data_IF_296335211657
#
_entry.id   IF_296335211657
#
_cell.length_a   1.000
_cell.length_b   1.000
_cell.length_c   1.000
_cell.angle_alpha   90.00
_cell.angle_beta   90.00
_cell.angle_gamma   90.00
#
_symmetry.space_group_name_H-M   'P 1'
#
loop_
_entity.id
_entity.type
_entity.pdbx_description
1 polymer ?
#
# COMPACT_ATOMS: atom_id res chain seq x y z
N UNK A 1 6.17 -10.83 -13.65
CA UNK A 1 6.05 -9.63 -13.23
C UNK A 1 5.51 -8.75 -14.60
N UNK A 2 4.55 -7.56 -14.21
CA UNK A 2 3.98 -6.95 -15.65
C UNK A 2 5.56 -6.32 -15.88
N UNK A 3 5.71 -6.74 -17.43
CA UNK A 3 7.52 -5.79 -18.00
C UNK A 3 7.36 -4.13 -18.13
N UNK A 4 8.68 -3.81 -17.65
CA UNK A 4 8.50 -2.33 -17.70
C UNK A 4 8.70 -2.07 -18.88
N UNK A 5 7.58 -1.82 -19.76
CA UNK A 5 7.37 -0.81 -21.14
C UNK A 5 6.81 0.71 -20.69
N UNK A 6 6.41 1.21 -21.67
CA UNK A 6 6.62 2.41 -22.01
C UNK A 6 5.25 2.77 -22.70
N UNK A 7 4.25 3.90 -22.39
CA UNK A 7 3.28 4.51 -23.43
C UNK A 7 3.50 5.73 -23.93
N UNK A 8 3.60 6.08 -24.86
CA UNK A 8 3.74 7.75 -25.40
C UNK A 8 2.07 7.53 -26.38
N UNK A 9 1.78 9.09 -26.38
CA UNK A 9 1.08 9.89 -27.08
C UNK A 9 1.75 10.41 -28.13
N UNK A 10 1.42 10.60 -29.50
CA UNK A 10 1.85 11.02 -30.62
C UNK A 10 1.80 12.48 -30.54
N UNK A 11 2.86 13.52 -30.60
CA UNK A 11 1.71 14.94 -30.22
C UNK A 11 1.92 14.93 -29.06
N UNK A 12 2.22 14.06 -27.86
CA UNK A 12 2.43 14.87 -26.43
C UNK A 12 3.36 14.38 -25.85
N UNK A 13 4.40 15.10 -25.99
CA UNK A 13 5.66 15.17 -25.20
C UNK A 13 6.09 14.72 -23.92
N UNK A 14 5.13 13.58 -23.19
CA UNK A 14 5.34 12.95 -22.26
C UNK A 14 4.92 11.37 -22.12
N UNK A 15 6.12 10.75 -22.34
CA UNK A 15 6.76 9.50 -22.04
C UNK A 15 5.88 9.08 -20.92
N UNK A 16 5.15 7.66 -20.78
CA UNK A 16 4.73 7.98 -19.37
C UNK A 16 4.83 6.08 -19.17
N UNK A 17 5.26 5.82 -17.77
CA UNK A 17 5.74 4.92 -17.34
C UNK A 17 4.81 3.86 -16.61
N UNK A 18 4.26 2.29 -17.08
CA UNK A 18 3.14 2.06 -16.20
C UNK A 18 3.88 1.65 -14.59
N UNK A 19 2.55 1.54 -14.42
CA UNK A 19 3.15 0.97 -12.42
C UNK A 19 4.11 -0.38 -12.43
N UNK A 20 4.77 -0.12 -11.59
CA UNK A 20 6.28 -1.25 -11.22
C UNK A 20 5.67 -2.53 -11.31
N UNK A 21 4.05 -2.18 -9.87
CA UNK A 21 3.88 -3.32 -9.32
C UNK A 21 2.74 -4.07 -10.44
N UNK A 22 1.90 -3.38 -11.40
CA UNK A 22 0.42 -3.86 -11.89
C UNK A 22 0.74 -3.73 -13.23
N UNK A 23 1.64 -3.16 -13.69
CA UNK A 23 1.59 -2.83 -15.42
C UNK A 23 0.68 -1.70 -16.13
N UNK A 24 -0.39 -1.41 -14.77
CA UNK A 24 -1.59 -0.22 -15.21
C UNK A 24 -1.15 0.97 -15.34
N UNK A 25 -1.46 1.82 -16.71
CA UNK A 25 -1.74 2.83 -17.32
C UNK A 25 -2.92 3.42 -17.56
N UNK A 26 -3.01 5.06 -16.63
CA UNK A 26 -3.98 5.72 -17.24
C UNK A 26 -3.65 7.31 -17.13
N UNK A 27 -4.23 7.54 -18.38
CA UNK A 27 -3.73 8.87 -18.96
C UNK A 27 -5.45 9.72 -19.37
N UNK A 28 -5.38 11.12 -18.86
CA UNK A 28 -6.70 12.10 -19.47
C UNK A 28 -6.08 12.79 -20.56
N UNK A 29 -7.18 12.56 -21.18
CA UNK A 29 -7.02 13.20 -22.85
C UNK A 29 -8.17 14.21 -23.33
N UNK A 30 -7.85 15.01 -23.90
CA UNK A 30 -9.49 16.00 -24.13
C UNK A 30 -10.27 14.59 -25.83
N UNK A 31 -11.65 14.80 -24.99
CA UNK A 31 -12.39 14.20 -25.75
C UNK A 31 -12.62 14.69 -27.53
N UNK A 32 -12.92 13.76 -28.28
CA UNK A 32 -13.26 14.12 -29.83
C UNK A 32 -12.13 14.26 -30.83
N UNK A 33 -11.02 14.26 -30.13
CA UNK A 33 -9.68 14.53 -30.54
C UNK A 33 -9.22 12.59 -31.73
N UNK A 34 -7.95 12.77 -31.91
CA UNK A 34 -7.13 11.69 -32.19
C UNK A 34 -6.24 11.33 -31.83
N UNK A 35 -5.86 10.23 -31.57
CA UNK A 35 -4.97 9.87 -30.76
C UNK A 35 -3.87 9.11 -31.27
N UNK A 36 -2.60 8.84 -31.64
CA UNK A 36 -2.06 7.77 -32.02
C UNK A 36 -1.20 7.20 -30.80
N UNK A 37 -1.14 6.04 -30.39
CA UNK A 37 -0.53 6.07 -28.93
C UNK A 37 0.72 4.48 -29.17
N UNK A 38 1.26 4.55 -28.82
CA UNK A 38 3.01 3.74 -29.31
C UNK A 38 3.32 3.14 -27.81
N UNK A 39 3.25 1.84 -27.87
CA UNK A 39 3.37 1.41 -26.66
C UNK A 39 4.74 0.57 -27.03
N UNK A 40 6.07 0.82 -26.54
CA UNK A 40 7.43 0.55 -26.12
C UNK A 40 8.58 -0.10 -25.21
N UNK A 41 9.24 -1.23 -25.52
CA UNK A 41 9.47 -1.46 -24.35
C UNK A 41 11.02 -2.04 -24.98
N UNK A 42 12.28 -1.86 -24.23
CA UNK A 42 13.55 -2.78 -24.77
C UNK A 42 13.95 -4.03 -25.15
N UNK A 43 13.58 -4.40 -26.20
CA UNK A 43 13.80 -5.87 -26.98
C UNK A 43 12.88 -6.41 -27.30
N UNK A 44 11.72 -5.38 -27.29
CA UNK A 44 10.42 -5.52 -27.88
C UNK A 44 9.95 -5.06 -28.91
N UNK A 45 9.61 -5.54 -30.39
CA UNK A 45 8.74 -4.56 -31.27
C UNK A 45 7.92 -3.56 -30.67
N UNK A 46 8.08 -2.14 -30.76
CA UNK A 46 6.64 -1.24 -30.42
C UNK A 46 5.60 -1.29 -31.45
N UNK A 47 4.70 -1.16 -30.60
CA UNK A 47 3.07 -1.01 -31.30
C UNK A 47 2.61 0.28 -31.30
N UNK A 48 1.78 0.68 -32.47
CA UNK A 48 1.09 1.70 -32.33
C UNK A 48 -0.30 1.42 -32.77
N UNK A 49 -1.76 2.16 -32.10
CA UNK A 49 -2.63 1.90 -32.51
C UNK A 49 -3.24 3.40 -32.38
N UNK A 50 -4.55 3.96 -32.91
CA UNK A 50 -4.82 4.88 -33.38
C UNK A 50 -6.42 4.78 -32.72
N UNK A 51 -6.62 5.33 -31.62
CA UNK A 51 -8.12 5.58 -30.98
C UNK A 51 -8.80 7.03 -31.36
N UNK A 52 -9.77 7.05 -31.35
CA UNK A 52 -11.36 8.29 -31.42
C UNK A 52 -11.22 8.08 -29.89
N UNK A 53 -11.14 9.27 -28.57
CA UNK A 53 -11.50 8.97 -27.79
C UNK A 53 -12.69 9.58 -27.60
N UNK A 54 -13.83 9.13 -27.26
CA UNK A 54 -15.24 10.21 -26.75
C UNK A 54 -15.17 10.88 -25.65
N UNK A 55 -16.79 10.91 -25.45
CA UNK A 55 -16.57 11.51 -23.51
C UNK A 55 -16.18 10.12 -22.50
N UNK A 56 -16.18 8.55 -22.83
CA UNK A 56 -15.81 7.85 -21.73
C UNK A 56 -14.44 7.57 -22.14
N UNK A 57 -13.73 6.89 -21.17
CA UNK A 57 -13.06 6.23 -20.72
C UNK A 57 -12.03 4.98 -21.86
N UNK A 58 -11.64 4.75 -22.36
CA UNK A 58 -10.88 3.69 -23.35
C UNK A 58 -9.90 2.80 -22.37
N UNK A 59 -10.21 1.61 -22.47
CA UNK A 59 -9.26 0.79 -21.51
C UNK A 59 -8.39 -0.03 -23.24
N UNK A 60 -7.06 0.13 -23.48
CA UNK A 60 -5.85 -0.63 -24.72
C UNK A 60 -5.26 -1.50 -23.43
N UNK A 61 -4.99 -2.51 -23.99
CA UNK A 61 -3.97 -3.57 -23.59
C UNK A 61 -2.93 -3.53 -25.25
N UNK A 62 -1.92 -3.75 -24.58
CA UNK A 62 -0.45 -3.75 -26.12
C UNK A 62 -0.06 -5.61 -25.61
N UNK A 63 0.21 -6.15 -26.62
CA UNK A 63 0.64 -7.34 -26.21
C UNK A 63 2.43 -7.37 -27.41
N UNK A 64 3.33 -6.98 -27.05
CA UNK A 64 4.40 -6.62 -27.69
C UNK A 64 5.06 -8.04 -28.08
N UNK A 65 5.50 -7.73 -29.61
CA UNK A 65 6.46 -8.98 -29.94
C UNK A 65 7.76 -8.92 -30.15
N UNK A 66 8.21 -9.97 -29.34
CA UNK A 66 10.17 -9.55 -29.11
C UNK A 66 11.02 -9.67 -30.03
N UNK A 67 11.59 -8.42 -30.33
CA UNK A 67 12.36 -7.53 -31.67
C UNK A 67 13.34 -8.93 -32.07
N UNK A 68 13.76 -10.12 -31.53
CA UNK A 68 14.84 -11.28 -32.52
C UNK A 68 14.35 -12.40 -33.16
N UNK A 69 15.22 -12.86 -34.53
CA UNK A 69 14.88 -13.86 -35.04
C UNK A 69 15.26 -15.23 -34.23
N UNK A 70 15.44 -15.19 -33.29
CA UNK A 70 16.39 -16.30 -32.56
C UNK A 70 15.48 -16.48 -30.96
N UNK A 71 14.69 -16.17 -30.84
CA UNK A 71 13.90 -16.34 -29.43
C UNK A 71 14.73 -16.53 -28.32
N UNK A 72 16.02 -16.51 -28.45
CA UNK A 72 16.65 -15.65 -27.27
C UNK A 72 16.21 -14.68 -27.03
N UNK A 73 15.83 -14.09 -26.24
CA UNK A 73 15.21 -12.92 -25.45
C UNK A 73 16.48 -12.62 -24.62
N UNK A 74 16.86 -11.85 -24.78
CA UNK A 74 18.13 -11.21 -23.72
C UNK A 74 17.22 -10.54 -23.01
N UNK A 75 16.72 -11.59 -22.53
CA UNK A 75 15.44 -11.03 -20.50
C UNK A 75 16.84 -10.83 -19.85
N UNK A 76 16.59 -9.24 -20.46
CA UNK A 76 17.69 -8.03 -19.47
C UNK A 76 16.91 -8.99 -18.18
N UNK A 77 18.61 -9.21 -17.73
CA UNK A 77 18.38 -9.57 -16.27
C UNK A 77 18.36 -8.58 -15.03
N UNK A 78 16.70 -8.36 -14.76
CA UNK A 78 16.25 -7.53 -14.23
C UNK A 78 17.10 -7.68 -12.76
N UNK A 79 17.94 -6.75 -12.50
CA UNK A 79 19.26 -6.39 -11.87
C UNK A 79 17.59 -5.30 -11.41
N UNK A 80 16.35 -5.45 -11.01
CA UNK A 80 15.60 -4.97 -10.51
C UNK A 80 16.04 -6.05 -9.43
N UNK A 81 16.80 -5.35 -8.26
CA UNK A 81 16.92 -5.80 -7.02
C UNK A 81 16.12 -5.27 -6.43
N UNK A 82 14.79 -5.93 -6.16
CA UNK A 82 13.57 -5.29 -5.08
C UNK A 82 13.85 -5.84 -3.79
N UNK A 83 14.92 -4.89 -3.56
CA UNK A 83 14.91 -4.85 -1.83
C UNK A 83 13.52 -3.83 -1.31
N UNK A 84 12.51 -4.99 -1.65
CA UNK A 84 11.28 -4.55 -1.07
C UNK A 84 12.03 -4.28 1.29
N UNK A 85 13.14 -3.78 1.58
CA UNK A 85 13.02 -3.30 2.66
C UNK A 85 11.55 -2.64 3.18
N UNK A 86 11.07 -3.76 3.15
CA UNK A 86 9.14 -2.89 4.23
C UNK A 86 9.57 -3.49 5.76
N UNK A 87 11.06 -3.21 5.91
CA UNK A 87 11.28 -3.35 7.37
C UNK A 87 10.63 -2.04 8.12
N UNK A 88 10.61 -0.61 7.83
CA UNK A 88 10.39 -0.12 8.13
C UNK A 88 8.41 0.06 8.63
N UNK A 89 7.55 -0.37 7.47
CA UNK A 89 6.23 -0.29 8.07
C UNK A 89 6.34 -1.16 8.68
N UNK A 90 6.54 -2.70 8.70
CA UNK A 90 6.45 -3.38 9.47
C UNK A 90 6.97 -3.23 11.31
N UNK A 91 8.60 -2.79 11.28
CA UNK A 91 8.26 -2.04 12.62
C UNK A 91 7.37 -1.02 13.29
N UNK A 92 6.69 -0.08 12.56
CA UNK A 92 5.61 0.38 13.11
C UNK A 92 4.64 0.62 13.48
N UNK A 93 4.15 -1.06 12.31
CA UNK A 93 2.58 -1.45 13.13
C UNK A 93 3.15 -2.52 14.01
N UNK A 94 4.24 -3.14 14.26
CA UNK A 94 4.72 -3.99 15.34
C UNK A 94 5.05 -3.24 16.89
N UNK A 95 5.76 -2.19 16.36
CA UNK A 95 5.95 -1.26 17.61
C UNK A 95 4.65 -0.44 18.18
N UNK A 96 3.70 -0.08 17.24
CA UNK A 96 2.24 0.18 17.87
C UNK A 96 1.71 -0.75 18.58
N UNK A 97 1.96 -2.00 17.85
CA UNK A 97 1.22 -2.80 18.80
C UNK A 97 1.64 -3.44 20.25
N UNK A 98 2.65 -3.22 20.57
CA UNK A 98 3.43 -3.40 21.29
C UNK A 98 3.07 -2.39 22.44
N UNK A 99 3.24 -1.32 22.15
CA UNK A 99 2.61 0.06 22.95
C UNK A 99 1.57 0.30 23.09
N UNK A 100 0.49 -0.10 22.28
CA UNK A 100 -1.19 -0.23 22.95
C UNK A 100 -0.95 -1.89 23.98
N UNK A 101 -0.38 -3.09 23.65
CA UNK A 101 -0.64 -3.93 25.20
C UNK A 101 0.16 -3.37 25.99
N UNK A 102 1.01 -2.22 25.87
CA UNK A 102 1.54 -1.69 27.12
C UNK A 102 0.73 -0.86 28.09
N UNK A 103 0.33 -0.14 27.14
CA UNK A 103 -0.83 0.85 27.83
C UNK A 103 -2.46 -0.14 28.57
N UNK A 104 -2.48 -1.00 28.12
CA UNK A 104 -3.91 -1.56 28.15
C UNK A 104 -3.54 -2.75 29.12
N UNK A 105 -2.23 -3.33 29.27
CA UNK A 105 -1.96 -3.66 30.83
C UNK A 105 -1.93 -2.72 31.94
N UNK A 106 -1.54 -1.55 31.86
CA UNK A 106 -1.28 -0.60 32.70
C UNK A 106 -2.48 -0.66 33.07
N UNK A 107 -3.21 0.14 32.28
CA UNK A 107 -5.06 0.32 32.96
C UNK A 107 -5.53 -0.73 33.11
N UNK A 108 -5.34 -1.74 32.88
CA UNK A 108 -5.68 -3.06 33.49
C UNK A 108 -5.38 -3.64 34.83
N UNK A 109 -4.20 -2.89 35.54
CA UNK A 109 -3.64 -3.05 36.56
C UNK A 109 -4.14 -2.05 37.75
N UNK A 110 -4.47 -0.88 37.11
CA UNK A 110 -4.76 0.21 37.64
C UNK A 110 -6.26 0.27 38.12
N UNK A 111 -6.77 -0.36 37.11
CA UNK A 111 -7.98 -0.82 37.68
C UNK A 111 -8.58 -1.90 38.74
N UNK A 112 -7.54 -2.77 38.53
CA UNK A 112 -7.71 -4.17 39.73
C UNK A 112 -7.41 -3.25 40.70
N UNK A 113 -6.22 -2.46 41.19
CA UNK A 113 -6.16 -1.74 42.11
C UNK A 113 -6.96 -0.96 42.42
N UNK A 114 -7.29 0.21 41.67
CA UNK A 114 -8.82 0.70 41.96
C UNK A 114 -10.11 -0.13 42.50
N UNK A 115 -10.16 -0.96 41.68
CA UNK A 115 -11.09 -2.42 42.83
C UNK A 115 -10.92 -2.61 43.72
N UNK A 116 -9.71 -3.40 43.74
CA UNK A 116 -8.98 -3.68 45.19
C UNK A 116 -8.90 -3.12 46.59
N UNK A 117 -8.91 -1.64 46.02
CA UNK A 117 -8.31 -0.55 47.52
C UNK A 117 -9.80 0.06 47.30
N UNK A 118 -10.96 -0.12 46.47
CA UNK A 118 -12.61 0.40 46.96
C UNK A 118 -12.79 -0.83 47.51
N UNK A 119 -12.66 -2.42 47.51
CA UNK A 119 -12.85 -3.42 48.42
C UNK A 119 -12.13 -3.18 49.87
N UNK A 120 -11.06 -3.37 50.38
CA UNK A 120 -10.56 -2.85 50.90
C UNK A 120 -11.04 -1.87 51.75
N UNK A 121 -11.15 -0.78 51.50
CA UNK A 121 -11.82 0.63 52.04
C UNK A 121 -13.02 -0.01 52.42
N UNK A 122 -13.75 -0.15 51.89
CA UNK A 122 -15.45 -0.90 51.97
C UNK A 122 -15.28 -1.90 53.69
N UNK A 123 -14.35 -2.86 53.20
CA UNK A 123 -13.96 -4.16 54.26
C UNK A 123 -13.28 -3.02 56.21
N UNK A 124 -12.67 -2.42 55.28
CA UNK A 124 -11.85 -1.49 56.56
C UNK A 124 -13.20 -0.44 57.33
N UNK A 125 -14.03 -0.36 56.41
CA UNK A 125 -15.12 0.85 56.62
C UNK A 125 -15.80 -0.10 57.93
N UNK A 126 -16.00 -1.09 57.37
CA UNK A 126 -16.96 -2.54 58.10
C UNK A 126 -16.21 -2.93 59.29
N UNK A 127 -15.00 -2.32 59.76
CA UNK A 127 -14.31 -3.21 60.85
C UNK A 127 -14.17 -2.01 61.97
N UNK A 128 -14.25 -0.80 61.33
CA UNK A 128 -14.52 0.46 62.78
C UNK A 128 -14.89 -0.19 63.82
N UNK A 129 -14.75 -0.16 64.86
CA UNK A 129 -15.16 -0.46 65.58
C UNK A 129 -17.14 0.58 66.63
N UNK A 130 -17.45 0.22 66.74
CA UNK A 130 -18.73 0.93 67.74
C UNK A 130 -18.11 1.19 68.77
N UNK A 131 -17.71 2.68 69.20
CA UNK A 131 -17.09 3.54 70.31
C UNK A 131 -18.96 2.72 71.27
N UNK A 132 -18.14 1.94 72.13
CA UNK A 132 -19.34 1.40 73.37
C UNK A 132 -18.56 3.09 74.58
N UNK A 133 -19.56 3.57 74.42
CA UNK A 133 -19.08 4.45 75.76
C UNK A 133 -20.27 3.99 77.03
N UNK A 134 -19.51 3.14 77.68
CA UNK A 134 -19.55 2.82 78.87
C UNK A 134 -19.99 4.04 79.99
N UNK A 135 -21.09 4.46 80.58
CA UNK A 135 -21.68 5.35 82.03
C UNK A 135 -21.94 4.43 82.85
#
# INVERSE_FOLDING_TARGET
MPLFGSVMIKGIDSKIRPSSTYGDYHRMLAPGEKYEVVASMEGFRAKATHIVLEQEALNLDFILDPDGADGKMKLLRNDCGCRCDNDNLFHIIEAHLWLYLLIMSVLLIFYLLFKRRTASRLLAYRHSPRRTIAV
#
